data_IF_538944740212
#
_entry.id   IF_538944740212
#
_cell.length_a   1.000
_cell.length_b   1.000
_cell.length_c   1.000
_cell.angle_alpha   90.00
_cell.angle_beta   90.00
_cell.angle_gamma   90.00
#
_symmetry.space_group_name_H-M   'P 1'
#
loop_
_entity.id
_entity.type
_entity.pdbx_description
1 polymer ?
#
# COMPACT_ATOMS: atom_id res chain seq x y z
N UNK A 1 -16.90 4.25 -20.80
CA UNK A 1 -16.52 4.36 -19.76
C UNK A 1 -14.83 4.43 -19.35
N UNK A 2 -14.23 5.71 -18.92
CA UNK A 2 -13.26 5.47 -18.12
C UNK A 2 -12.46 3.70 -17.50
N UNK A 3 -10.94 3.61 -17.55
CA UNK A 3 -10.57 2.39 -17.52
C UNK A 3 -10.47 2.26 -15.95
N UNK A 4 -10.79 3.34 -15.24
CA UNK A 4 -10.74 3.14 -13.86
C UNK A 4 -12.29 3.11 -12.97
N UNK A 5 -13.38 3.72 -13.59
CA UNK A 5 -14.47 3.85 -13.58
C UNK A 5 -15.19 2.17 -14.07
N UNK A 6 -14.30 1.64 -14.90
CA UNK A 6 -14.75 -0.20 -15.32
C UNK A 6 -14.35 -0.95 -14.57
N UNK A 7 -13.04 -0.81 -14.05
CA UNK A 7 -12.43 -1.50 -12.79
C UNK A 7 -13.81 -1.31 -11.47
N UNK A 8 -13.85 -0.19 -11.20
CA UNK A 8 -14.49 -0.08 -9.65
C UNK A 8 -15.67 -0.29 -9.98
N UNK A 9 -16.59 -0.17 -11.19
CA UNK A 9 -17.95 -0.86 -11.16
C UNK A 9 -17.91 -2.49 -10.86
N UNK A 10 -16.95 -3.27 -11.31
CA UNK A 10 -16.74 -4.63 -11.64
C UNK A 10 -16.12 -5.27 -10.37
N UNK A 11 -15.36 -4.25 -9.80
CA UNK A 11 -15.03 -4.54 -8.31
C UNK A 11 -16.08 -4.65 -7.24
N UNK A 12 -17.11 -3.53 -7.15
CA UNK A 12 -18.30 -3.43 -6.32
C UNK A 12 -19.12 -4.19 -6.52
N UNK A 13 -19.50 -4.48 -7.79
CA UNK A 13 -20.80 -5.74 -7.96
C UNK A 13 -20.47 -7.22 -7.67
N UNK A 14 -18.07 -7.21 -7.88
CA UNK A 14 -18.41 -8.62 -7.31
C UNK A 14 -18.34 -8.56 -5.76
N UNK A 15 -17.50 -7.68 -5.14
CA UNK A 15 -17.83 -7.42 -3.46
C UNK A 15 -19.28 -7.78 -3.14
N UNK A 16 -20.16 -7.18 -3.79
CA UNK A 16 -21.50 -7.08 -3.62
C UNK A 16 -22.32 -8.56 -3.55
N UNK A 17 -22.13 -9.22 -4.92
CA UNK A 17 -22.00 -10.63 -4.95
C UNK A 17 -21.57 -11.58 -4.33
N UNK A 18 -20.73 -11.86 -3.82
CA UNK A 18 -19.43 -11.89 -2.78
C UNK A 18 -20.31 -12.13 -1.43
N UNK A 19 -20.49 -10.84 -1.26
CA UNK A 19 -21.48 -10.38 0.31
C UNK A 19 -22.79 -11.44 0.54
N UNK A 20 -23.26 -11.43 -0.83
CA UNK A 20 -24.70 -12.07 -1.14
C UNK A 20 -24.83 -13.75 -1.22
N UNK A 21 -23.71 -14.10 -1.89
CA UNK A 21 -24.43 -15.80 -2.22
C UNK A 21 -23.32 -16.18 -1.90
N UNK A 22 -21.50 -15.51 -1.07
CA UNK A 22 -20.42 -16.09 -0.97
C UNK A 22 -19.05 -15.82 -2.12
N UNK A 23 -18.17 -15.96 -1.41
CA UNK A 23 -16.92 -15.89 -2.02
C UNK A 23 -16.87 -16.89 -3.58
N UNK A 24 -17.23 -18.55 -2.95
CA UNK A 24 -17.18 -19.30 -3.60
C UNK A 24 -17.91 -19.85 -5.22
N UNK A 25 -18.82 -19.08 -4.69
CA UNK A 25 -20.04 -19.02 -5.98
C UNK A 25 -20.20 -17.88 -6.99
N UNK A 26 -18.91 -16.76 -6.25
CA UNK A 26 -18.58 -15.66 -7.38
C UNK A 26 -17.71 -16.13 -9.00
N UNK A 27 -18.24 -15.53 -10.52
CA UNK A 27 -17.78 -15.61 -11.23
C UNK A 27 -17.68 -14.50 -11.56
N UNK A 28 -16.44 -14.29 -12.33
CA UNK A 28 -16.66 -12.57 -13.24
C UNK A 28 -17.34 -12.59 -13.70
N UNK A 29 -17.90 -13.65 -14.58
CA UNK A 29 -18.84 -13.48 -15.71
C UNK A 29 -20.44 -13.06 -15.31
N UNK A 30 -20.44 -13.50 -13.63
CA UNK A 30 -21.96 -12.69 -13.04
C UNK A 30 -21.64 -11.32 -12.45
N UNK A 31 -20.17 -11.00 -12.11
CA UNK A 31 -20.17 -9.75 -12.06
C UNK A 31 -20.23 -8.54 -12.98
N UNK A 32 -19.67 -9.25 -14.27
CA UNK A 32 -20.07 -8.45 -15.18
C UNK A 32 -21.40 -8.16 -15.23
N UNK A 33 -22.12 -9.37 -15.45
CA UNK A 33 -23.79 -8.98 -15.94
C UNK A 33 -23.90 -7.78 -15.00
N UNK A 34 -23.82 -7.95 -13.39
CA UNK A 34 -24.53 -7.00 -12.64
C UNK A 34 -23.89 -6.20 -12.62
N UNK A 35 -22.73 -5.56 -12.94
CA UNK A 35 -22.13 -4.22 -13.34
C UNK A 35 -22.61 -3.80 -14.52
N UNK A 36 -23.10 -4.23 -15.83
CA UNK A 36 -23.90 -4.50 -16.97
C UNK A 36 -22.48 -3.96 -17.50
N UNK A 37 -21.49 -4.84 -17.97
CA UNK A 37 -19.96 -4.82 -18.58
C UNK A 37 -19.83 -5.96 -19.42
N UNK A 38 -19.52 -5.74 -20.87
CA UNK A 38 -19.25 -6.75 -21.68
C UNK A 38 -18.44 -7.61 -21.29
N UNK A 39 -18.52 -9.16 -21.30
CA UNK A 39 -17.80 -10.08 -21.37
C UNK A 39 -16.54 -10.32 -21.77
N UNK A 40 -16.27 -9.73 -22.84
CA UNK A 40 -15.39 -9.39 -23.78
C UNK A 40 -14.40 -9.18 -23.09
N UNK A 41 -14.70 -7.99 -22.83
CA UNK A 41 -13.76 -6.45 -21.51
C UNK A 41 -13.73 -7.13 -20.27
N UNK A 42 -14.52 -7.63 -19.65
CA UNK A 42 -14.40 -8.44 -18.61
C UNK A 42 -13.61 -9.63 -18.72
N UNK A 43 -13.48 -10.35 -19.57
CA UNK A 43 -12.63 -11.35 -20.05
C UNK A 43 -10.70 -10.72 -20.07
N UNK A 44 -10.69 -9.61 -20.50
CA UNK A 44 -9.52 -8.51 -21.19
C UNK A 44 -9.15 -8.53 -19.25
N UNK A 45 -9.45 -7.61 -19.15
CA UNK A 45 -9.04 -7.25 -17.44
C UNK A 45 -9.07 -7.82 -16.58
N UNK A 46 -10.31 -8.91 -16.11
CA UNK A 46 -10.49 -9.39 -14.82
C UNK A 46 -10.41 -11.29 -15.34
N UNK A 47 -8.86 -11.54 -15.33
CA UNK A 47 -8.60 -12.93 -16.71
C UNK A 47 -8.90 -13.96 -15.82
N UNK A 48 -9.11 -13.79 -14.34
CA UNK A 48 -9.00 -14.81 -13.22
C UNK A 48 -10.01 -13.96 -11.92
N UNK A 49 -10.50 -14.80 -10.91
CA UNK A 49 -11.38 -13.90 -9.76
C UNK A 49 -10.33 -13.48 -9.20
N UNK A 50 -9.03 -14.37 -8.67
CA UNK A 50 -8.35 -13.51 -7.82
C UNK A 50 -7.66 -11.91 -8.49
N UNK A 51 -8.18 -11.76 -9.28
CA UNK A 51 -7.53 -10.63 -9.99
C UNK A 51 -8.50 -9.47 -9.81
N UNK A 52 -10.07 -9.41 -8.89
CA UNK A 52 -10.58 -8.94 -7.87
C UNK A 52 -10.57 -8.40 -6.97
N UNK A 53 -9.61 -9.31 -6.23
CA UNK A 53 -8.95 -9.10 -5.00
C UNK A 53 -7.56 -8.67 -5.28
N UNK A 54 -6.71 -9.02 -6.14
CA UNK A 54 -5.42 -8.07 -6.73
C UNK A 54 -5.70 -6.59 -6.62
N UNK A 55 -6.67 -6.22 -7.19
CA UNK A 55 -7.51 -4.97 -7.69
C UNK A 55 -7.63 -4.52 -6.60
N UNK A 56 -8.42 -4.99 -5.72
CA UNK A 56 -8.84 -4.27 -4.43
C UNK A 56 -7.89 -4.20 -3.66
N UNK A 57 -6.74 -5.27 -3.30
CA UNK A 57 -5.58 -5.09 -2.74
C UNK A 57 -4.93 -3.41 -3.38
N UNK A 58 -4.62 -3.31 -4.28
CA UNK A 58 -3.89 -2.42 -5.24
C UNK A 58 -4.60 -0.88 -4.89
N UNK A 59 -5.91 -1.13 -4.64
CA UNK A 59 -6.40 0.15 -4.47
C UNK A 59 -6.42 0.24 -3.43
N UNK A 60 -6.57 -0.45 -1.77
CA UNK A 60 -6.18 -0.43 -0.81
C UNK A 60 -4.12 0.16 -0.66
N UNK A 61 -3.68 -0.86 -1.26
CA UNK A 61 -2.26 0.06 -1.26
C UNK A 61 -2.05 1.55 -1.95
N UNK A 62 -2.47 1.93 -3.03
CA UNK A 62 -2.43 3.17 -3.51
C UNK A 62 -3.04 4.43 -2.40
N UNK A 63 -4.20 3.92 -1.69
CA UNK A 63 -5.01 4.84 -0.36
C UNK A 63 -3.38 4.85 0.37
N UNK A 64 -3.15 3.69 0.80
CA UNK A 64 -2.17 3.97 1.74
C UNK A 64 -0.73 4.76 1.28
N UNK A 65 -0.45 4.47 0.19
CA UNK A 65 1.02 5.18 -0.16
C UNK A 65 0.68 6.67 -0.58
N UNK A 66 -0.45 7.16 -0.42
CA UNK A 66 -0.38 8.58 -0.49
C UNK A 66 0.12 9.44 0.71
N UNK A 67 0.97 9.98 -0.12
CA UNK A 67 2.24 11.67 0.74
C UNK A 67 0.82 12.21 1.27
N UNK A 68 0.83 12.40 2.28
CA UNK A 68 0.08 13.09 2.92
C UNK A 68 0.95 14.07 4.08
N UNK A 69 2.13 14.14 3.87
CA UNK A 69 2.96 14.77 4.81
C UNK A 69 3.43 14.66 5.93
N UNK A 70 2.64 13.01 6.32
CA UNK A 70 2.79 13.13 7.68
C UNK A 70 4.44 12.89 8.14
N UNK A 71 4.51 13.75 9.44
CA UNK A 71 5.78 13.05 9.96
C UNK A 71 5.71 12.80 11.38
N UNK A 72 6.42 11.74 11.49
CA UNK A 72 6.39 11.07 12.77
C UNK A 72 7.62 9.79 13.01
N UNK A 73 7.50 8.93 13.87
CA UNK A 73 8.50 7.63 13.75
C UNK A 73 7.68 6.78 13.16
N UNK A 74 8.54 6.01 12.75
CA UNK A 74 8.11 4.86 11.59
C UNK A 74 6.96 3.89 12.36
N UNK A 75 6.97 3.77 13.17
CA UNK A 75 5.96 3.08 14.09
C UNK A 75 4.33 4.13 13.78
N UNK A 76 4.33 5.57 14.20
CA UNK A 76 3.35 6.08 13.58
C UNK A 76 3.05 6.50 12.49
N UNK A 77 4.03 6.45 11.36
CA UNK A 77 3.72 6.37 9.78
C UNK A 77 3.64 4.48 9.42
N UNK A 78 3.48 4.03 10.19
CA UNK A 78 3.09 2.59 9.52
C UNK A 78 1.63 2.52 9.93
N UNK A 79 1.56 2.98 11.40
CA UNK A 79 -0.30 2.93 11.51
C UNK A 79 -0.95 3.49 10.95
N UNK A 80 -0.52 4.94 9.99
CA UNK A 80 -1.26 5.74 9.41
C UNK A 80 -1.56 5.18 7.89
N UNK A 81 -0.76 4.40 7.40
CA UNK A 81 -0.10 3.89 6.28
C UNK A 81 -1.31 2.77 6.26
N UNK A 82 -1.55 1.76 7.51
CA UNK A 82 -2.38 0.72 7.46
C UNK A 82 -3.71 0.73 7.85
N UNK A 83 -4.06 2.29 8.70
CA UNK A 83 -5.25 2.42 8.99
C UNK A 83 -6.13 2.98 7.44
N UNK A 84 -5.46 3.58 6.86
CA UNK A 84 -5.73 4.22 5.01
C UNK A 84 -6.28 3.04 4.36
N UNK A 85 -5.39 1.88 4.49
CA UNK A 85 -5.39 0.28 4.00
C UNK A 85 -6.68 0.11 4.74
N UNK A 86 -7.29 -0.05 5.47
CA UNK A 86 -8.39 -0.10 6.48
C UNK A 86 -9.64 0.37 5.65
N UNK A 87 -9.44 1.56 5.65
CA UNK A 87 -10.54 2.24 4.86
C UNK A 87 -10.99 2.29 3.95
N UNK A 88 -10.09 1.47 2.68
CA UNK A 88 -10.73 1.41 1.50
C UNK A 88 -11.49 -0.58 1.74
N UNK A 89 -10.35 -1.08 2.52
CA UNK A 89 -10.79 -1.77 2.67
C UNK A 89 -12.73 -2.17 3.57
N UNK A 90 -13.25 -1.22 4.38
CA UNK A 90 -14.23 -0.81 4.83
C UNK A 90 -15.32 -0.77 4.15
N UNK A 91 -14.95 0.03 2.71
CA UNK A 91 -16.15 0.16 1.70
C UNK A 91 -16.58 -1.03 0.85
N UNK A 92 -15.90 -2.04 1.33
CA UNK A 92 -16.17 -3.39 0.53
C UNK A 92 -16.15 -4.46 1.65
N UNK A 93 -16.63 -4.24 2.93
CA UNK A 93 -16.78 -5.11 4.30
C UNK A 93 -16.94 -6.23 4.15
N UNK A 94 -18.27 -6.48 3.57
CA UNK A 94 -18.95 -8.11 3.43
C UNK A 94 -18.69 -8.47 2.47
N UNK A 95 -18.25 -8.13 1.34
CA UNK A 95 -17.28 -8.94 0.41
C UNK A 95 -16.04 -9.49 0.74
N UNK A 96 -15.35 -8.89 1.64
CA UNK A 96 -14.32 -9.33 1.67
C UNK A 96 -14.19 -10.02 3.18
N UNK A 97 -14.92 -9.65 3.85
CA UNK A 97 -16.05 -11.02 5.30
C UNK A 97 -16.29 -12.31 4.05
N UNK A 98 -16.78 -12.52 3.27
CA UNK A 98 -17.23 -13.64 2.30
C UNK A 98 -15.85 -14.50 1.80
N UNK A 99 -15.14 -13.29 0.92
CA UNK A 99 -13.84 -14.20 0.68
C UNK A 99 -12.91 -14.62 1.85
N UNK A 100 -12.66 -14.00 3.16
CA UNK A 100 -11.64 -14.20 4.01
C UNK A 100 -12.60 -15.71 5.22
N UNK A 101 -13.81 -15.65 5.25
CA UNK A 101 -14.59 -17.33 5.05
C UNK A 101 -14.28 -18.64 4.00
N UNK A 102 -13.90 -17.68 3.09
CA UNK A 102 -13.55 -18.99 2.00
C UNK A 102 -12.01 -19.49 1.54
N UNK A 103 -11.18 -18.51 2.27
CA UNK A 103 -9.81 -18.52 1.90
C UNK A 103 -9.47 -19.90 2.80
N UNK A 104 -9.67 -20.49 3.75
CA UNK A 104 -9.28 -22.07 4.11
C UNK A 104 -9.17 -23.36 3.10
N UNK A 105 -10.48 -22.80 2.18
CA UNK A 105 -11.10 -23.62 1.60
C UNK A 105 -10.69 -23.26 -0.04
N UNK A 106 -9.68 -22.46 -0.11
CA UNK A 106 -9.00 -21.88 -1.58
C UNK A 106 -7.85 -21.53 -1.42
N UNK A 107 -7.25 -22.97 -1.48
CA UNK A 107 -5.66 -22.55 -1.18
C UNK A 107 -5.21 -21.79 -2.27
N UNK A 108 -5.41 -21.69 -3.85
CA UNK A 108 -4.38 -21.29 -4.90
C UNK A 108 -4.97 -19.35 -4.54
N UNK A 109 -6.15 -18.84 -3.98
CA UNK A 109 -6.30 -17.86 -4.23
C UNK A 109 -5.65 -17.48 -2.61
N UNK A 110 -5.69 -18.36 -1.45
CA UNK A 110 -4.39 -18.07 -0.55
C UNK A 110 -3.10 -17.83 -0.77
N UNK A 111 -2.83 -18.41 -1.12
CA UNK A 111 -1.39 -18.07 -2.21
C UNK A 111 -1.19 -16.75 -2.55
N UNK A 112 -1.79 -16.60 -3.56
CA UNK A 112 -1.79 -15.46 -4.32
C UNK A 112 -2.15 -14.47 -3.78
N UNK A 113 -2.99 -14.08 -2.66
CA UNK A 113 -3.04 -13.18 -1.65
C UNK A 113 -1.65 -12.83 -0.50
N UNK A 114 -1.37 -14.29 -0.27
CA UNK A 114 -0.38 -14.34 0.92
C UNK A 114 0.81 -13.68 0.26
N UNK A 115 1.00 -14.06 -1.09
CA UNK A 115 2.33 -13.46 -1.70
C UNK A 115 2.33 -11.62 -2.60
N UNK A 116 1.09 -11.21 -2.39
CA UNK A 116 0.64 -10.05 -2.91
C UNK A 116 0.33 -9.27 -1.53
N UNK A 117 0.01 -9.67 -0.42
CA UNK A 117 0.36 -8.98 0.84
C UNK A 117 1.77 -8.98 1.66
N UNK A 118 2.51 -9.55 1.26
CA UNK A 118 3.99 -9.63 1.56
C UNK A 118 4.74 -8.56 0.75
N UNK A 119 4.50 -8.16 -0.62
CA UNK A 119 4.78 -7.15 -1.18
C UNK A 119 4.01 -6.10 -0.83
N UNK A 120 2.41 -5.79 0.10
CA UNK A 120 2.17 -4.48 0.07
C UNK A 120 2.92 -4.01 1.29
N UNK A 121 3.28 -4.75 2.08
CA UNK A 121 3.89 -4.88 2.65
C UNK A 121 5.01 -4.15 3.25
N UNK A 122 6.06 -4.84 2.32
CA UNK A 122 7.19 -4.40 1.90
C UNK A 122 7.27 -3.45 1.56
N UNK A 123 6.30 -2.60 0.40
CA UNK A 123 6.22 -1.24 0.21
C UNK A 123 5.65 -0.48 1.02
N UNK A 124 5.03 -0.59 2.03
CA UNK A 124 4.74 0.23 3.13
C UNK A 124 5.91 0.46 4.49
N UNK A 125 6.64 -0.60 4.45
CA UNK A 125 8.03 -0.15 5.56
C UNK A 125 8.80 0.13 4.73
N UNK A 126 9.07 0.20 3.29
CA UNK A 126 10.10 1.13 2.79
C UNK A 126 9.42 2.74 2.80
N UNK A 127 8.08 2.97 2.66
CA UNK A 127 7.52 4.11 2.67
C UNK A 127 7.56 4.47 4.09
N UNK A 128 7.56 4.36 4.80
CA UNK A 128 7.60 4.44 6.90
C UNK A 128 8.92 4.65 6.98
N UNK A 129 10.28 4.30 6.18
CA UNK A 129 11.48 4.59 6.11
C UNK A 129 12.05 3.25 6.80
N UNK A 130 11.75 2.56 6.93
CA UNK A 130 11.93 0.66 7.07
C UNK A 130 12.59 0.49 5.97
N UNK A 131 14.07 -0.22 6.74
CA UNK A 131 15.18 -0.92 5.56
C UNK A 131 14.40 -2.32 5.57
N UNK A 132 14.24 -2.52 4.10
CA UNK A 132 13.83 -3.84 3.36
C UNK A 132 14.73 -5.03 3.07
N UNK A 133 15.92 -4.60 3.01
CA UNK A 133 16.73 -5.49 2.27
C UNK A 133 17.48 -6.15 2.96
N UNK A 134 17.89 -7.60 2.35
CA UNK A 134 18.60 -8.45 3.24
C UNK A 134 17.81 -9.58 3.66
N UNK A 135 18.59 -10.39 4.70
CA UNK A 135 17.90 -11.06 6.01
C UNK A 135 17.27 -10.41 6.98
N UNK A 136 17.71 -9.20 7.48
CA UNK A 136 17.00 -8.64 8.15
C UNK A 136 15.85 -7.67 7.86
N UNK A 137 16.13 -6.76 6.86
CA UNK A 137 14.76 -6.09 5.93
C UNK A 137 13.44 -7.37 5.50
N UNK A 138 14.16 -8.70 5.41
CA UNK A 138 12.79 -9.98 5.14
C UNK A 138 12.03 -9.93 6.27
N UNK A 139 13.10 -10.42 7.52
CA UNK A 139 12.37 -10.43 8.61
C UNK A 139 11.37 -9.11 9.25
N UNK A 140 11.72 -7.74 8.90
CA UNK A 140 10.89 -6.54 8.90
C UNK A 140 9.93 -6.78 8.46
N UNK A 141 9.41 -7.21 7.13
CA UNK A 141 8.70 -7.46 6.17
C UNK A 141 8.05 -8.52 6.88
N UNK A 142 8.08 -9.51 7.15
CA UNK A 142 7.35 -10.95 7.90
C UNK A 142 7.07 -10.29 9.14
N UNK A 143 7.69 -9.50 9.83
CA UNK A 143 6.76 -8.46 11.23
C UNK A 143 6.16 -8.21 11.03
N UNK A 144 5.77 -7.27 9.87
CA UNK A 144 4.92 -6.27 9.58
C UNK A 144 3.67 -7.03 8.86
N UNK A 145 3.86 -8.20 8.25
CA UNK A 145 2.35 -9.05 7.91
C UNK A 145 2.25 -10.05 8.87
N UNK A 146 2.48 -9.69 9.98
CA UNK A 146 2.18 -10.68 11.25
C UNK A 146 1.08 -9.45 11.84
N UNK A 147 1.96 -7.97 11.85
CA UNK A 147 0.78 -6.96 12.97
C UNK A 147 -0.28 -6.98 11.71
N UNK A 148 -0.10 -6.88 10.33
CA UNK A 148 -1.37 -7.03 9.53
C UNK A 148 -2.30 -7.77 9.51
N UNK A 149 -2.02 -9.47 9.61
CA UNK A 149 -2.58 -10.15 10.34
C UNK A 149 -3.84 -10.28 10.82
N UNK A 150 -2.33 -9.88 12.00
CA UNK A 150 -3.31 -9.61 13.94
C UNK A 150 -4.80 -8.48 13.92
N UNK A 151 -4.04 -7.50 13.42
CA UNK A 151 -5.21 -6.46 12.90
C UNK A 151 -6.19 -6.75 12.01
N UNK A 152 -5.98 -7.70 11.00
CA UNK A 152 -6.77 -7.37 10.11
C UNK A 152 -7.90 -8.77 10.56
N UNK A 153 -7.71 -9.88 11.46
CA UNK A 153 -8.66 -10.40 11.96
C UNK A 153 -9.26 -9.68 12.84
N UNK A 154 -8.50 -8.99 13.46
CA UNK A 154 -9.59 -7.96 14.69
C UNK A 154 -10.60 -6.87 13.56
N UNK A 155 -9.71 -6.24 12.79
CA UNK A 155 -10.62 -5.97 11.86
C UNK A 155 -12.32 -6.91 10.84
N UNK A 156 -11.81 -8.02 10.60
CA UNK A 156 -13.17 -8.95 10.60
C UNK A 156 -13.91 -8.80 11.49
N UNK A 157 -13.86 -9.19 12.99
CA UNK A 157 -14.76 -9.26 13.79
C UNK A 157 -15.48 -7.48 15.10
N UNK A 158 -14.70 -6.91 14.34
CA UNK A 158 -14.98 -5.07 14.69
C UNK A 158 -15.86 -4.51 14.30
N UNK A 159 -17.13 -4.41 15.36
CA UNK A 159 -18.69 -4.16 14.72
C UNK A 159 -18.78 -2.75 15.02
N UNK A 160 -17.89 -1.60 15.59
CA UNK A 160 -17.81 -0.61 15.66
C UNK A 160 -17.95 -0.05 14.70
N UNK A 161 -18.25 1.65 14.20
CA UNK A 161 -18.62 2.37 13.50
C UNK A 161 -17.08 3.24 13.27
N UNK A 162 -16.19 3.19 14.28
CA UNK A 162 -15.23 3.93 14.50
C UNK A 162 -13.74 3.01 14.33
N UNK A 163 -14.09 2.10 14.10
CA UNK A 163 -13.06 0.87 14.58
C UNK A 163 -11.85 0.63 15.09
N UNK A 164 -12.56 1.25 16.70
CA UNK A 164 -11.68 1.47 17.84
C UNK A 164 -11.04 -0.12 18.22
N UNK A 165 -11.73 -1.01 17.88
CA UNK A 165 -10.96 -2.60 18.38
C UNK A 165 -9.97 -2.95 17.42
N UNK A 166 -10.11 -2.13 16.32
CA UNK A 166 -8.98 -2.65 14.84
C UNK A 166 -7.63 -1.91 15.37
N UNK A 167 -8.17 -0.62 15.58
CA UNK A 167 -7.11 0.74 15.73
C UNK A 167 -6.36 -0.16 17.06
N UNK A 168 -7.21 -0.17 18.00
CA UNK A 168 -6.40 -0.65 19.38
C UNK A 168 -5.45 -2.09 18.91
N UNK A 169 -6.05 -2.88 18.33
CA UNK A 169 -4.91 -4.25 17.98
C UNK A 169 -4.07 -3.45 17.10
N UNK A 170 -4.12 -3.01 16.14
CA UNK A 170 -3.08 -1.96 15.22
C UNK A 170 -2.02 -1.67 16.07
N UNK A 171 -2.18 -0.69 16.90
CA UNK A 171 -1.36 -0.04 17.96
C UNK A 171 -0.61 -0.79 18.91
N UNK A 172 -1.34 -1.75 19.36
CA UNK A 172 -0.59 -3.10 20.20
C UNK A 172 0.37 -3.90 19.17
N UNK A 173 0.10 -4.36 17.91
CA UNK A 173 0.78 -5.37 17.41
C UNK A 173 2.30 -4.48 16.85
N UNK A 174 1.88 -3.08 16.42
CA UNK A 174 3.27 -2.43 16.27
C UNK A 174 3.62 -2.26 17.48
N UNK A 175 3.26 -2.23 18.77
CA UNK A 175 4.49 -1.80 20.06
C UNK A 175 5.48 -2.72 20.40
N UNK A 176 4.50 -4.04 20.24
CA UNK A 176 5.49 -5.41 20.27
C UNK A 176 5.96 -5.83 19.11
N UNK A 177 6.12 -5.27 17.89
CA UNK A 177 6.80 -4.81 16.81
C UNK A 177 8.10 -4.45 17.15
N UNK A 178 7.80 -2.82 17.77
CA UNK A 178 8.74 -2.72 18.45
C UNK A 178 9.95 -2.79 19.03
N UNK A 179 8.83 -3.24 20.15
CA UNK A 179 10.02 -3.99 21.22
C UNK A 179 10.56 -4.76 20.98
N UNK A 180 10.49 -5.63 19.72
CA UNK A 180 11.46 -6.54 19.43
C UNK A 180 12.93 -5.94 18.91
N UNK A 181 13.16 -4.80 19.12
CA UNK A 181 14.54 -4.32 19.62
C UNK A 181 15.06 -4.05 17.76
N UNK A 182 14.85 -5.65 16.98
CA UNK A 182 15.27 -4.83 15.54
C UNK A 182 14.74 -4.39 14.34
N UNK A 183 12.87 -5.22 14.59
CA UNK A 183 12.13 -4.70 13.57
C UNK A 183 11.81 -3.49 13.41
N UNK A 184 11.47 -2.58 13.83
CA UNK A 184 11.47 -1.57 13.60
C UNK A 184 12.27 0.27 13.30
N UNK A 185 13.89 -0.51 13.41
CA UNK A 185 14.78 0.45 13.47
C UNK A 185 14.68 0.93 12.21
N UNK A 186 15.14 2.28 12.22
CA UNK A 186 15.30 3.34 11.01
C UNK A 186 16.78 3.11 10.22
N UNK A 187 16.39 2.89 8.84
CA UNK A 187 17.93 3.31 7.94
C UNK A 187 18.63 4.42 8.85
N UNK A 188 20.26 4.08 9.14
CA UNK A 188 20.92 4.63 9.88
C UNK A 188 21.25 5.61 8.59
N UNK A 189 21.10 6.84 9.43
CA UNK A 189 21.50 7.75 8.18
C UNK A 189 22.99 8.43 7.94
N UNK A 190 23.41 7.41 7.18
CA UNK A 190 24.79 8.49 6.20
C UNK A 190 24.30 9.02 5.03
N UNK A 191 24.07 10.57 5.33
CA UNK A 191 24.10 11.14 3.92
C UNK A 191 26.29 11.53 3.65
N UNK A 192 26.57 10.83 2.75
CA UNK A 192 27.74 11.63 2.61
C UNK A 192 28.06 13.18 2.49
N UNK A 193 28.58 13.61 3.73
CA UNK A 193 29.05 14.69 3.85
C UNK A 193 29.82 15.45 2.96
N UNK A 194 29.27 15.96 1.94
CA UNK A 194 29.73 16.77 1.03
C UNK A 194 30.93 17.82 1.65
N UNK A 195 32.43 17.87 1.36
CA UNK A 195 33.41 18.46 2.22
C UNK A 195 32.99 19.81 1.79
N UNK A 196 33.00 20.97 2.78
CA UNK A 196 33.01 22.26 2.78
C UNK A 196 33.29 23.12 1.47
N UNK A 197 32.24 23.73 0.59
CA UNK A 197 32.73 24.00 -0.09
C UNK A 197 33.98 25.54 -0.15
N UNK A 198 35.31 24.91 -0.51
CA UNK A 198 36.58 26.06 -0.46
C UNK A 198 36.73 26.46 -1.95
N UNK A 199 36.21 27.68 -1.81
CA UNK A 199 36.42 28.44 -3.26
C UNK A 199 35.20 29.84 -3.39
N UNK A 200 35.59 31.13 -2.84
CA UNK A 200 34.97 32.07 -3.42
C UNK A 200 35.64 32.24 -4.19
N UNK A 201 35.36 32.07 -5.72
CA UNK A 201 35.44 32.54 -7.27
C UNK A 201 34.96 33.97 -7.13
N UNK A 202 35.49 34.96 -7.30
CA UNK A 202 35.71 36.58 -6.99
C UNK A 202 35.17 36.43 -8.74
N UNK A 203 34.20 36.77 -8.99
CA UNK A 203 33.47 36.84 -10.29
C UNK A 203 33.86 38.56 -10.42
N UNK A 204 34.59 39.39 -10.41
CA UNK A 204 34.67 40.63 -10.57
C UNK A 204 35.09 40.52 -12.32
N UNK A 205 34.48 40.66 -12.97
CA UNK A 205 34.81 40.90 -14.53
C UNK A 205 34.66 42.24 -14.90
N UNK A 206 35.65 43.27 -14.83
CA UNK A 206 36.03 44.29 -15.07
C UNK A 206 35.55 44.74 -16.72
N UNK A 207 34.95 45.13 -16.93
CA UNK A 207 34.22 45.46 -18.39
C UNK A 207 34.71 47.13 -18.53
N UNK A 208 35.11 47.79 -18.61
CA UNK A 208 35.37 49.21 -18.88
C UNK A 208 36.63 49.48 -19.38
N UNK A 209 36.68 49.63 -20.75
CA UNK A 209 37.70 50.72 -21.05
C UNK A 209 39.00 50.48 -21.78
N UNK A 210 39.80 50.22 -22.83
CA UNK A 210 39.84 51.34 -23.66
C UNK A 210 39.39 50.96 -25.03
N UNK A 211 38.88 52.14 -25.83
CA UNK A 211 39.13 51.74 -27.82
C UNK A 211 39.75 53.27 -27.77
N UNK A 212 41.03 53.12 -28.21
CA UNK A 212 41.44 54.35 -29.10
C UNK A 212 42.47 53.63 -30.08
N UNK A 213 42.07 54.34 -32.27
CA UNK A 213 42.63 53.31 -33.28
C UNK A 213 43.98 54.14 -33.34
N UNK A 214 44.68 53.32 -34.23
CA UNK A 214 46.35 53.85 -34.94
C UNK A 214 45.52 54.07 -35.89
N UNK A 215 46.29 54.85 -36.42
CA UNK A 215 46.84 55.62 -37.95
C UNK A 215 47.74 55.14 -38.40
N UNK A 216 47.46 54.71 -40.02
CA UNK A 216 48.60 54.16 -40.89
C UNK A 216 49.92 53.51 -40.51
#
# INVERSE_FOLDING_TARGET
MDNDQFDDALLRAAMDRAALYGWGRLTVVDAARDAGIPLDDARRRFPLKAAILLKLGRLADESALVDDGSTGTVREKLFDLLMRRFDVLQQYRAGVRAVMRALPFDPATALVLGAATVESMRWMAGAAGLDVSGIAGTLRVQGLVGVWTYALRAWDNDDSEDLSRTMAALDQALDRAARLGNLLERRGSAAPSLPPDEGDIDLSVDLTRDAEPEPF
#
